data_IF_618289119584
#
_entry.id   IF_618289119584
#
_cell.length_a   1.000
_cell.length_b   1.000
_cell.length_c   1.000
_cell.angle_alpha   90.00
_cell.angle_beta   90.00
_cell.angle_gamma   90.00
#
_symmetry.space_group_name_H-M   'P 1'
#
loop_
_entity.id
_entity.type
_entity.pdbx_description
1 polymer ?
#
# COMPACT_ATOMS: atom_id res chain seq x y z
N UNK A 1 -16.52 33.89 2.47
CA UNK A 1 -15.33 34.56 3.86
C UNK A 1 -14.28 34.90 3.12
N UNK A 2 -13.93 36.25 2.81
CA UNK A 2 -12.53 37.21 2.31
C UNK A 2 -11.53 37.05 3.04
N UNK A 3 -10.31 36.47 2.17
CA UNK A 3 -9.12 36.46 3.10
C UNK A 3 -8.75 37.89 2.97
N UNK A 4 -8.06 37.64 3.91
CA UNK A 4 -7.77 39.50 4.31
C UNK A 4 -6.22 39.21 3.39
N UNK A 5 -5.66 40.59 3.55
CA UNK A 5 -5.02 41.15 2.53
C UNK A 5 -3.56 40.18 2.89
N UNK A 6 -3.42 40.40 4.44
CA UNK A 6 -1.73 40.20 4.98
C UNK A 6 -2.08 38.78 4.82
N UNK A 7 -2.69 37.89 4.24
CA UNK A 7 -2.29 36.33 4.10
C UNK A 7 -2.14 36.04 3.00
N UNK A 8 -2.04 37.11 1.95
CA UNK A 8 -1.95 36.49 0.63
C UNK A 8 -0.27 35.96 0.48
N UNK A 9 -0.64 34.41 -0.09
CA UNK A 9 0.71 33.70 -0.08
C UNK A 9 1.58 33.24 1.09
N UNK A 10 0.95 33.15 2.15
CA UNK A 10 1.54 32.74 3.36
C UNK A 10 0.59 31.50 4.05
N UNK A 11 1.11 30.21 4.20
CA UNK A 11 0.15 29.35 4.05
C UNK A 11 0.01 29.31 6.05
N UNK A 12 -1.12 28.97 6.91
CA UNK A 12 -1.74 29.38 8.20
C UNK A 12 -2.51 28.48 8.12
N UNK A 13 -2.58 27.99 9.53
CA UNK A 13 -3.56 26.86 9.52
C UNK A 13 -4.74 27.20 9.56
N UNK A 14 -5.33 28.38 9.63
CA UNK A 14 -6.63 28.49 9.17
C UNK A 14 -7.14 28.52 7.45
N UNK A 15 -6.06 28.67 7.10
CA UNK A 15 -5.90 28.23 5.33
C UNK A 15 -5.64 26.91 4.34
N UNK A 16 -4.80 25.91 5.80
CA UNK A 16 -4.20 24.94 5.28
C UNK A 16 -4.87 23.69 4.39
N UNK A 17 -6.10 23.80 5.16
CA UNK A 17 -7.07 22.69 4.39
C UNK A 17 -7.64 23.62 2.78
N UNK A 18 -7.83 24.97 2.64
CA UNK A 18 -8.10 25.45 1.19
C UNK A 18 -7.08 25.45 0.51
N UNK A 19 -5.77 25.08 0.76
CA UNK A 19 -4.30 24.79 0.39
C UNK A 19 -4.07 23.19 -0.13
N UNK A 20 -4.90 22.66 0.35
CA UNK A 20 -4.82 20.85 0.30
C UNK A 20 -5.52 20.85 -0.78
N UNK A 21 -6.86 21.20 -0.64
CA UNK A 21 -7.96 21.03 -1.57
C UNK A 21 -7.82 21.50 -2.89
N UNK A 22 -7.08 23.14 -3.03
CA UNK A 22 -6.30 23.48 -4.75
C UNK A 22 -5.53 22.73 -4.65
N UNK A 23 -4.64 22.09 -4.44
CA UNK A 23 -3.17 21.28 -4.47
C UNK A 23 -3.50 19.68 -4.76
N UNK A 24 -4.96 19.18 -4.58
CA UNK A 24 -5.28 17.71 -4.87
C UNK A 24 -4.98 16.99 -3.98
N UNK A 25 -4.31 16.98 -2.63
CA UNK A 25 -4.30 15.90 -1.47
C UNK A 25 -5.48 16.16 -0.90
N UNK A 26 -6.57 16.90 -1.26
CA UNK A 26 -8.05 16.58 -0.43
C UNK A 26 -8.78 17.31 -1.63
N UNK A 27 -9.90 16.35 -1.72
CA UNK A 27 -10.96 16.87 -2.81
C UNK A 27 -11.57 18.16 -2.71
N UNK A 28 -11.65 18.82 -3.98
CA UNK A 28 -12.15 20.60 -3.98
C UNK A 28 -13.36 20.52 -3.77
N UNK A 29 -13.99 21.43 -2.63
CA UNK A 29 -15.12 21.44 -2.64
C UNK A 29 -15.87 23.12 -3.17
N UNK A 30 -15.36 23.77 -3.37
CA UNK A 30 -15.52 25.03 -4.04
C UNK A 30 -14.76 25.08 -5.74
N UNK A 31 -15.09 26.00 -6.80
CA UNK A 31 -14.98 26.66 -7.81
C UNK A 31 -14.25 26.81 -8.03
N UNK A 32 -13.25 28.00 -6.13
CA UNK A 32 -12.15 28.64 -6.96
C UNK A 32 -11.18 27.41 -6.76
N UNK A 33 -10.81 26.17 -5.80
CA UNK A 33 -10.13 25.63 -5.09
C UNK A 33 -10.05 24.85 -6.77
N UNK A 34 -10.61 24.22 -7.80
CA UNK A 34 -10.96 23.66 -8.86
C UNK A 34 -9.77 24.66 -10.12
N UNK A 35 -10.35 25.77 -9.96
CA UNK A 35 -9.41 26.92 -10.54
C UNK A 35 -8.19 27.06 -10.49
N UNK A 36 -7.98 27.23 -9.16
CA UNK A 36 -6.66 26.75 -8.70
C UNK A 36 -5.54 25.68 -9.15
N UNK A 37 -6.17 24.50 -8.54
CA UNK A 37 -6.17 23.49 -9.44
C UNK A 37 -5.47 23.28 -10.61
N UNK A 38 -6.73 23.67 -11.55
CA UNK A 38 -6.01 23.56 -12.95
C UNK A 38 -5.25 24.55 -13.45
N UNK A 39 -5.03 25.83 -12.77
CA UNK A 39 -3.55 26.57 -13.12
C UNK A 39 -2.66 25.65 -12.42
N UNK A 40 -2.56 25.11 -11.66
CA UNK A 40 -1.49 24.80 -11.06
C UNK A 40 -1.08 24.08 -12.03
N UNK A 41 -1.59 22.89 -12.28
CA UNK A 41 -1.36 21.24 -13.30
C UNK A 41 -1.46 21.53 -14.64
N UNK A 42 -1.80 23.03 -15.36
CA UNK A 42 -2.01 23.25 -16.43
C UNK A 42 -0.47 22.97 -17.38
N UNK A 43 0.68 22.69 -17.47
CA UNK A 43 2.00 22.72 -17.83
C UNK A 43 2.21 21.11 -17.07
N UNK A 44 1.28 20.37 -17.09
CA UNK A 44 1.80 19.32 -16.08
C UNK A 44 1.41 18.31 -16.80
N UNK A 45 2.64 17.65 -17.46
CA UNK A 45 1.95 16.32 -18.28
C UNK A 45 2.12 14.57 -17.66
N UNK A 46 -0.10 14.92 -17.66
CA UNK A 46 -0.43 13.71 -16.64
C UNK A 46 0.43 12.63 -17.49
N UNK A 47 1.11 11.63 -16.92
CA UNK A 47 1.90 10.38 -17.08
C UNK A 47 0.43 9.40 -17.79
N UNK A 48 -0.62 9.69 -17.34
CA UNK A 48 -1.61 9.00 -17.99
C UNK A 48 -2.62 9.42 -18.76
N UNK A 49 -2.10 11.05 -19.55
CA UNK A 49 -3.27 11.07 -20.30
C UNK A 49 -3.64 10.38 -21.59
N UNK A 50 -3.40 9.20 -22.22
CA UNK A 50 -3.80 8.23 -23.03
C UNK A 50 -4.23 6.70 -22.17
N UNK A 51 -4.50 7.07 -21.22
CA UNK A 51 -4.45 5.65 -20.63
C UNK A 51 -6.04 5.53 -20.29
N UNK A 52 -6.84 5.01 -21.09
CA UNK A 52 -8.50 4.95 -20.70
C UNK A 52 -8.29 3.30 -19.79
N UNK A 53 -9.32 3.86 -18.86
CA UNK A 53 -10.15 2.67 -17.84
C UNK A 53 -11.08 1.66 -18.94
N UNK A 54 -10.89 0.88 -19.24
CA UNK A 54 -12.12 0.39 -20.25
C UNK A 54 -13.19 -0.57 -18.66
N UNK A 55 -14.18 -0.32 -18.61
CA UNK A 55 -14.93 -0.40 -17.87
C UNK A 55 -15.27 -2.17 -18.07
N UNK A 56 -15.53 -2.41 -18.88
CA UNK A 56 -15.79 -3.57 -19.94
C UNK A 56 -14.72 -4.78 -19.19
N UNK A 57 -13.39 -4.41 -19.63
CA UNK A 57 -11.91 -5.08 -19.50
C UNK A 57 -11.66 -5.24 -18.06
N UNK A 58 -12.06 -4.71 -17.11
CA UNK A 58 -12.44 -4.41 -15.74
C UNK A 58 -13.32 -6.14 -14.98
N UNK A 59 -14.31 -5.71 -15.98
CA UNK A 59 -15.55 -6.25 -15.32
C UNK A 59 -15.26 -8.25 -16.16
N UNK A 60 -14.43 -8.18 -16.90
CA UNK A 60 -14.16 -9.18 -17.89
C UNK A 60 -12.69 -9.87 -17.79
N UNK A 61 -12.20 -9.38 -16.02
CA UNK A 61 -10.72 -9.42 -16.07
C UNK A 61 -9.80 -9.40 -17.21
N UNK A 62 -9.86 -9.17 -18.26
CA UNK A 62 -8.90 -8.61 -19.35
C UNK A 62 -7.99 -7.55 -19.12
N UNK A 63 -8.33 -6.58 -18.12
CA UNK A 63 -7.52 -5.34 -18.16
C UNK A 63 -5.99 -6.04 -16.90
N UNK A 64 -6.28 -7.15 -16.34
CA UNK A 64 -5.08 -7.57 -15.68
C UNK A 64 -4.20 -8.63 -16.52
N UNK A 65 -4.33 -8.53 -18.02
CA UNK A 65 -2.78 -8.97 -19.36
C UNK A 65 -2.13 -8.89 -18.48
N UNK A 66 -1.63 -9.44 -17.66
CA UNK A 66 -0.29 -10.18 -17.19
C UNK A 66 1.07 -9.00 -17.38
N UNK A 67 1.32 -8.32 -16.86
CA UNK A 67 2.97 -7.86 -16.98
C UNK A 67 3.08 -9.23 -15.80
N UNK A 68 3.97 -9.81 -16.78
CA UNK A 68 5.04 -10.74 -16.42
C UNK A 68 5.61 -10.59 -14.88
N UNK A 69 4.90 -11.14 -14.08
CA UNK A 69 4.95 -10.81 -12.21
C UNK A 69 6.82 -11.00 -12.50
N UNK A 70 7.22 -9.94 -12.32
CA UNK A 70 8.74 -9.92 -12.10
C UNK A 70 9.34 -10.73 -10.86
N UNK A 71 9.47 -11.89 -10.88
CA UNK A 71 10.19 -12.59 -10.23
C UNK A 71 11.75 -12.38 -9.57
N UNK A 72 11.26 -11.45 -8.48
CA UNK A 72 12.28 -10.83 -7.99
C UNK A 72 13.05 -12.24 -7.17
N UNK A 73 14.19 -12.70 -7.93
CA UNK A 73 14.83 -13.47 -7.02
C UNK A 73 15.67 -13.14 -5.84
N UNK A 74 14.88 -13.92 -4.77
CA UNK A 74 15.68 -13.70 -3.89
C UNK A 74 17.33 -13.78 -3.39
N UNK A 75 18.24 -12.93 -3.32
CA UNK A 75 19.37 -13.53 -3.20
C UNK A 75 19.79 -14.72 -1.76
N UNK A 76 20.63 -15.13 -2.84
CA UNK A 76 20.79 -16.31 -1.56
C UNK A 76 21.58 -16.85 -0.80
N UNK A 77 22.06 -15.76 -0.63
CA UNK A 77 22.53 -15.12 1.02
C UNK A 77 21.58 -14.56 1.64
N UNK A 78 20.18 -14.35 1.77
CA UNK A 78 19.37 -14.16 2.75
C UNK A 78 18.89 -15.34 3.02
N UNK A 79 18.99 -16.53 2.75
CA UNK A 79 18.84 -17.93 2.97
C UNK A 79 19.35 -17.85 4.91
N UNK A 80 20.84 -17.64 4.62
CA UNK A 80 21.50 -17.21 5.95
C UNK A 80 21.55 -16.31 7.39
N UNK A 81 21.02 -15.17 6.69
CA UNK A 81 20.30 -14.45 7.81
C UNK A 81 18.95 -14.44 8.02
N UNK A 82 18.03 -15.48 7.73
CA UNK A 82 17.05 -15.76 7.75
C UNK A 82 17.45 -17.35 8.78
N UNK A 83 18.26 -17.66 8.21
CA UNK A 83 18.42 -19.19 9.34
C UNK A 83 19.29 -18.42 11.05
N UNK A 84 19.84 -17.48 10.51
CA UNK A 84 20.52 -16.61 12.06
C UNK A 84 19.26 -16.02 12.32
N UNK A 85 18.10 -15.27 12.15
CA UNK A 85 16.97 -15.00 12.60
C UNK A 85 15.93 -15.84 13.15
N UNK A 86 15.67 -17.36 12.42
CA UNK A 86 15.05 -18.24 13.24
C UNK A 86 15.11 -18.45 14.31
N UNK A 87 14.00 -17.75 15.39
CA UNK A 87 13.90 -18.33 16.52
C UNK A 87 14.06 -19.53 17.07
N UNK A 88 14.61 -20.13 18.21
CA UNK A 88 15.11 -21.65 18.92
C UNK A 88 13.80 -22.50 18.25
N UNK A 89 13.10 -22.15 18.45
CA UNK A 89 11.42 -22.84 18.74
C UNK A 89 11.72 -23.18 16.94
N UNK A 90 11.61 -22.55 15.92
CA UNK A 90 11.50 -22.84 14.72
C UNK A 90 13.14 -23.81 14.41
N UNK A 91 14.31 -23.94 15.36
CA UNK A 91 15.18 -24.71 14.74
C UNK A 91 15.23 -26.13 15.06
N UNK A 92 14.38 -26.49 15.92
CA UNK A 92 14.33 -27.69 16.58
C UNK A 92 14.22 -28.60 15.74
N UNK A 93 13.15 -28.50 14.55
CA UNK A 93 12.37 -29.45 13.78
C UNK A 93 13.67 -30.26 13.44
N UNK A 94 14.55 -30.09 13.20
CA UNK A 94 15.87 -31.22 12.66
C UNK A 94 16.21 -32.64 12.89
N UNK A 95 15.90 -32.71 15.08
CA UNK A 95 16.45 -33.74 15.84
C UNK A 95 14.91 -33.79 17.16
N UNK A 96 13.90 -33.27 16.48
CA UNK A 96 12.97 -33.69 17.58
C UNK A 96 12.66 -35.28 17.75
N UNK A 97 12.94 -35.87 18.61
CA UNK A 97 12.58 -37.09 19.00
C UNK A 97 11.41 -37.66 18.28
N UNK A 98 11.32 -39.33 17.53
CA UNK A 98 10.06 -39.87 17.20
C UNK A 98 8.62 -39.56 18.76
N UNK A 99 9.00 -39.74 19.28
CA UNK A 99 8.38 -39.56 21.26
C UNK A 99 7.94 -37.93 21.40
N UNK A 100 8.64 -37.03 21.14
CA UNK A 100 8.23 -35.94 21.27
C UNK A 100 7.18 -35.31 20.29
N UNK A 101 7.24 -35.99 19.06
CA UNK A 101 6.51 -35.59 18.02
C UNK A 101 5.36 -35.94 18.30
N UNK A 102 5.06 -37.51 18.46
CA UNK A 102 3.55 -38.38 19.00
C UNK A 102 3.41 -37.35 20.29
N UNK A 103 3.48 -36.82 21.06
CA UNK A 103 3.18 -36.17 22.33
C UNK A 103 2.46 -35.11 22.03
N UNK A 104 3.17 -34.05 21.17
CA UNK A 104 3.00 -33.07 20.48
C UNK A 104 1.62 -33.49 19.22
N UNK A 105 1.45 -34.05 18.88
CA UNK A 105 0.30 -34.60 17.86
C UNK A 105 -0.87 -35.17 19.13
N UNK A 106 -0.95 -35.80 19.69
CA UNK A 106 -1.85 -36.62 21.00
C UNK A 106 -2.28 -35.10 21.93
N UNK A 107 -1.55 -34.11 21.95
CA UNK A 107 -1.77 -33.17 22.80
C UNK A 107 -3.03 -31.78 21.88
N UNK A 108 -2.26 -32.17 20.36
CA UNK A 108 -3.48 -31.41 19.34
C UNK A 108 -4.36 -31.93 18.86
N UNK A 109 -4.31 -33.11 19.44
CA UNK A 109 -6.04 -33.70 19.26
C UNK A 109 -6.90 -33.97 20.74
N UNK A 110 -6.17 -33.56 21.70
CA UNK A 110 -6.74 -33.55 23.37
C UNK A 110 -7.95 -32.12 23.03
N UNK A 111 -7.47 -31.05 22.43
CA UNK A 111 -8.86 -30.05 21.91
C UNK A 111 -9.93 -30.29 21.19
N UNK A 112 -10.38 -31.26 21.48
CA UNK A 112 -12.06 -31.03 20.94
C UNK A 112 -12.26 -31.68 22.50
N UNK A 113 -12.82 -30.40 22.94
CA UNK A 113 -13.81 -30.18 24.22
C UNK A 113 -14.81 -30.59 23.90
N UNK A 114 -15.70 -31.28 24.21
CA UNK A 114 -17.23 -30.66 24.65
C UNK A 114 -17.15 -29.50 25.28
#
# INVERSE_FOLDING_TARGET
MGIDKKYIGKVTETNLDDWLHSTGFLFPQNKTQIERFNKLYEDYDFKLKNTGINVKSIIDGSFCVEKESKIISIDTNLSHEIESLKMVARKGQSNISQSVFDKMKQNQKKKKGD
#
